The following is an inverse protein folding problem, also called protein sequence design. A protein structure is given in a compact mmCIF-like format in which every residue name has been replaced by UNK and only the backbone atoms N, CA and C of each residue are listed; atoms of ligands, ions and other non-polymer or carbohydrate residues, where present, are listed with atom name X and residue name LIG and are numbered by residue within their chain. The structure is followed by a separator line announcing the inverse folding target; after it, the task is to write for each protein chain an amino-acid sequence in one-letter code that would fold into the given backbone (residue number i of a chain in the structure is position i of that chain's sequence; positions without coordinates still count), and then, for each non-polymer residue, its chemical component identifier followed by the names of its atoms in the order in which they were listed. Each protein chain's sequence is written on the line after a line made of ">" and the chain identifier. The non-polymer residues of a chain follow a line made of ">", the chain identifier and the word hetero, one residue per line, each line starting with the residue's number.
data_IF_791906917922
#
_entry.id   IF_791906917922
#
_cell.length_a   1.000
_cell.length_b   1.000
_cell.length_c   1.000
_cell.angle_alpha   90.00
_cell.angle_beta   90.00
_cell.angle_gamma   90.00
#
_symmetry.space_group_name_H-M   'P 1'
#
loop_
_entity.id
_entity.type
_entity.pdbx_description
1 polymer ?
#
# COMPACT_ATOMS: atom_id res chain seq x y z
N UNK A 1 32.34 -6.06 40.88
CA UNK A 1 32.46 -5.84 40.00
C UNK A 1 31.08 -5.99 39.50
N UNK A 2 29.91 -4.90 39.59
CA UNK A 2 29.01 -4.67 39.11
C UNK A 2 28.85 -4.52 38.13
N UNK A 3 28.30 -5.31 36.82
CA UNK A 3 28.09 -4.38 35.58
C UNK A 3 26.79 -3.88 35.57
N UNK A 4 26.90 -2.28 35.11
CA UNK A 4 26.16 -1.32 35.28
C UNK A 4 24.84 -1.58 34.01
N UNK A 5 23.51 -1.74 34.45
CA UNK A 5 22.46 -2.27 33.16
C UNK A 5 22.56 -0.28 32.83
N UNK A 6 22.65 -0.21 31.37
CA UNK A 6 22.24 0.81 31.36
C UNK A 6 20.95 0.80 30.53
N UNK A 7 20.16 1.92 31.65
CA UNK A 7 18.78 2.23 31.32
C UNK A 7 18.53 3.13 30.03
N UNK A 8 18.29 2.44 28.77
CA UNK A 8 18.20 3.30 27.49
C UNK A 8 16.80 4.14 27.90
N UNK A 9 17.26 5.26 28.00
CA UNK A 9 16.10 6.12 28.64
C UNK A 9 15.47 6.46 27.24
N UNK A 10 14.62 5.95 26.89
CA UNK A 10 13.54 6.30 25.27
C UNK A 10 13.30 7.92 25.42
N UNK A 11 14.08 8.50 25.05
CA UNK A 11 13.83 9.99 24.91
C UNK A 11 12.19 10.05 24.38
N UNK A 12 10.92 9.93 24.84
CA UNK A 12 9.53 10.64 23.66
C UNK A 12 9.86 11.97 23.53
N UNK A 13 9.50 12.41 22.19
CA UNK A 13 9.01 13.70 21.54
C UNK A 13 8.03 13.72 21.50
N UNK A 14 7.20 14.67 21.97
CA UNK A 14 5.32 15.68 21.88
C UNK A 14 5.36 16.18 20.64
N UNK A 15 4.71 15.95 19.65
CA UNK A 15 3.71 16.60 18.63
C UNK A 15 2.66 17.03 19.12
N UNK A 16 2.22 18.45 18.22
CA UNK A 16 0.64 18.31 18.32
C UNK A 16 0.22 18.20 16.78
N UNK A 17 -1.24 17.62 16.70
CA UNK A 17 -1.82 17.29 15.54
C UNK A 17 -2.81 17.66 15.75
N UNK A 18 -3.95 18.79 15.04
CA UNK A 18 -5.07 19.33 14.85
C UNK A 18 -5.86 18.16 13.79
N UNK A 19 -6.83 17.86 14.60
CA UNK A 19 -7.95 16.79 14.10
C UNK A 19 -9.14 17.82 13.81
N UNK A 20 -10.17 17.24 12.59
CA UNK A 20 -11.26 17.59 12.47
C UNK A 20 -12.35 17.17 13.91
N UNK A 21 -13.45 17.76 14.25
CA UNK A 21 -14.06 17.03 15.29
C UNK A 21 -14.85 15.45 14.83
N UNK A 22 -15.16 15.17 13.76
CA UNK A 22 -15.24 14.24 12.86
C UNK A 22 -14.52 12.86 13.38
N UNK A 23 -12.91 13.15 12.25
CA UNK A 23 -12.05 12.34 12.88
C UNK A 23 -11.18 11.83 14.56
N UNK A 24 -11.69 13.14 15.21
CA UNK A 24 -11.38 12.81 16.54
C UNK A 24 -12.37 11.95 17.40
N UNK A 25 -13.42 12.23 16.97
CA UNK A 25 -14.44 10.93 17.39
C UNK A 25 -14.19 9.56 17.04
N UNK A 26 -14.10 9.35 15.28
CA UNK A 26 -13.64 8.13 14.95
C UNK A 26 -12.61 7.78 15.92
N UNK A 27 -11.41 8.61 16.24
CA UNK A 27 -10.22 8.41 16.84
C UNK A 27 -10.64 7.64 18.31
N UNK A 28 -11.22 8.37 18.76
CA UNK A 28 -12.33 8.14 20.41
C UNK A 28 -13.00 6.40 20.02
N UNK A 29 -13.46 6.35 19.38
CA UNK A 29 -14.01 5.36 19.01
C UNK A 29 -13.04 3.85 18.92
N UNK A 30 -11.90 4.02 17.71
CA UNK A 30 -11.39 2.73 17.83
C UNK A 30 -10.50 2.81 19.04
N UNK A 31 -10.03 3.88 19.66
CA UNK A 31 -9.74 3.65 20.98
C UNK A 31 -10.16 2.79 21.93
N UNK A 32 -11.46 3.15 22.36
CA UNK A 32 -12.55 2.04 22.55
C UNK A 32 -12.59 0.74 21.88
N UNK A 33 -12.76 0.60 21.29
CA UNK A 33 -12.80 -0.51 20.47
C UNK A 33 -11.40 -1.78 20.26
N UNK A 34 -10.82 -1.38 20.23
CA UNK A 34 -9.53 -1.83 19.87
C UNK A 34 -8.46 -2.11 21.21
N UNK A 35 -8.95 -1.25 22.05
CA UNK A 35 -8.48 -1.29 23.82
C UNK A 35 -7.13 -0.85 23.62
N UNK A 36 -7.20 0.52 23.15
CA UNK A 36 -5.81 0.87 23.58
C UNK A 36 -5.98 2.08 24.39
N UNK A 37 -5.03 1.63 25.22
CA UNK A 37 -4.80 2.89 26.49
C UNK A 37 -4.84 3.96 26.63
N UNK A 38 -4.89 4.74 25.28
CA UNK A 38 -4.72 6.12 25.22
C UNK A 38 -4.47 6.64 23.46
N UNK A 39 -5.22 7.57 23.57
CA UNK A 39 -5.30 8.55 22.10
C UNK A 39 -3.59 8.22 21.14
N UNK A 40 -3.20 8.96 22.32
CA UNK A 40 -1.49 8.85 21.76
C UNK A 40 -0.95 7.29 21.19
N UNK A 41 -1.33 6.31 22.09
CA UNK A 41 -0.79 5.35 21.77
C UNK A 41 -1.17 4.80 20.50
N UNK A 42 -2.36 4.76 20.04
CA UNK A 42 -3.16 4.74 18.42
C UNK A 42 -2.98 5.41 18.03
N UNK A 43 -2.43 6.44 17.92
CA UNK A 43 -1.59 7.39 16.78
C UNK A 43 -0.06 6.86 16.79
N UNK A 44 0.45 6.75 17.73
CA UNK A 44 2.02 5.92 17.56
C UNK A 44 1.71 4.91 17.10
N UNK A 45 0.75 3.74 17.11
CA UNK A 45 0.63 2.65 16.54
C UNK A 45 0.37 2.98 15.07
N UNK A 46 -0.63 3.71 14.65
CA UNK A 46 -0.58 4.16 12.76
C UNK A 46 0.17 4.55 12.06
N UNK A 47 0.69 5.52 13.01
CA UNK A 47 2.06 6.00 12.36
C UNK A 47 3.14 5.25 12.28
N UNK A 48 3.29 4.28 13.26
CA UNK A 48 4.74 3.30 12.98
C UNK A 48 4.19 2.31 11.98
N UNK A 49 3.13 1.52 11.94
CA UNK A 49 2.60 1.08 10.96
C UNK A 49 2.75 1.97 9.39
N UNK A 50 2.35 3.19 9.05
CA UNK A 50 2.78 4.04 8.29
C UNK A 50 3.88 4.12 7.30
N UNK A 51 4.87 3.98 8.72
CA UNK A 51 6.13 4.36 8.43
C UNK A 51 6.73 2.85 8.07
N UNK A 52 6.53 1.45 8.68
CA UNK A 52 6.94 0.13 7.98
C UNK A 52 6.61 0.17 6.79
N UNK A 53 5.41 0.48 6.22
CA UNK A 53 5.08 0.47 5.18
C UNK A 53 5.60 1.44 4.16
N UNK A 54 6.28 2.48 4.78
CA UNK A 54 6.65 3.70 3.62
C UNK A 54 7.86 3.01 3.21
N UNK A 55 8.76 2.83 4.60
CA UNK A 55 10.31 2.09 4.57
C UNK A 55 10.43 0.86 3.63
N UNK A 56 9.12 0.10 3.51
CA UNK A 56 9.40 -1.08 2.53
C UNK A 56 8.89 -0.56 1.38
N UNK A 57 8.29 0.49 0.84
CA UNK A 57 8.05 0.92 -0.17
C UNK A 57 9.01 1.62 -0.94
N UNK A 58 10.22 2.12 -0.21
CA UNK A 58 11.44 2.43 -0.29
C UNK A 58 12.72 1.57 -0.88
N UNK A 59 12.22 0.45 -0.58
CA UNK A 59 13.17 -0.62 -0.44
C UNK A 59 13.26 -0.91 -2.32
N UNK A 60 14.91 -1.43 -2.82
CA UNK A 60 14.87 -2.27 -3.86
C UNK A 60 14.69 -3.63 -3.81
N UNK A 61 14.22 -4.34 -2.76
CA UNK A 61 13.62 -5.55 -2.73
C UNK A 61 12.71 -6.32 -3.78
N UNK A 62 12.97 -7.38 -4.17
CA UNK A 62 12.25 -8.39 -4.97
C UNK A 62 10.84 -8.26 -4.21
N UNK A 63 9.78 -7.95 -4.05
CA UNK A 63 8.22 -7.82 -3.29
C UNK A 63 7.03 -8.89 -4.44
N UNK A 64 6.22 -9.31 -3.44
CA UNK A 64 5.12 -10.02 -4.23
C UNK A 64 4.27 -8.52 -3.42
N UNK A 65 3.38 -8.04 -4.39
CA UNK A 65 1.99 -7.70 -4.26
C UNK A 65 0.84 -7.35 -5.26
N UNK A 66 0.24 -6.77 -4.38
CA UNK A 66 -1.18 -6.52 -5.74
C UNK A 66 -1.22 -5.07 -5.85
N UNK A 67 -1.82 -4.76 -7.04
CA UNK A 67 -1.96 -3.57 -7.81
C UNK A 67 -3.45 -3.16 -7.59
N UNK A 68 -4.10 -2.70 -7.02
CA UNK A 68 -5.54 -2.71 -7.37
C UNK A 68 -5.93 -1.19 -7.74
N UNK A 69 -6.65 -1.26 -8.81
CA UNK A 69 -6.94 -0.30 -9.48
C UNK A 69 -8.57 -0.23 -9.86
N UNK A 70 -9.15 0.85 -9.39
CA UNK A 70 -10.77 1.25 -9.70
C UNK A 70 -10.65 2.37 -10.48
N UNK A 71 -11.41 2.07 -11.64
CA UNK A 71 -11.67 2.83 -13.05
C UNK A 71 -13.26 2.54 -13.36
N UNK A 72 -13.91 3.21 -13.93
CA UNK A 72 -14.68 3.81 -15.14
C UNK A 72 -14.59 2.78 -16.39
N UNK A 73 -15.30 1.37 -16.18
CA UNK A 73 -15.68 0.90 -17.60
C UNK A 73 -16.14 1.19 -18.73
N UNK A 74 -16.76 2.67 -18.29
CA UNK A 74 -17.21 3.54 -19.87
C UNK A 74 -16.14 4.50 -20.58
N UNK A 75 -15.05 4.89 -19.81
CA UNK A 75 -14.35 5.38 -20.24
C UNK A 75 -13.88 4.94 -21.81
N UNK A 76 -14.05 5.53 -22.73
CA UNK A 76 -13.21 5.34 -24.14
C UNK A 76 -11.63 5.14 -24.23
N UNK A 77 -11.65 3.36 -24.42
CA UNK A 77 -9.97 2.96 -24.43
C UNK A 77 -9.23 3.12 -23.64
N UNK A 78 -10.21 3.15 -22.16
CA UNK A 78 -9.48 3.01 -20.92
C UNK A 78 -8.94 1.80 -20.44
N UNK A 79 -9.82 0.63 -20.76
CA UNK A 79 -9.42 -0.85 -20.64
C UNK A 79 -8.28 -1.27 -21.43
N UNK A 80 -8.22 -0.87 -22.56
CA UNK A 80 -7.56 -1.27 -23.48
C UNK A 80 -5.76 -0.65 -23.41
N UNK A 81 -5.69 0.88 -22.61
CA UNK A 81 -5.09 1.65 -21.86
C UNK A 81 -4.29 1.12 -20.62
N UNK A 82 -5.06 0.39 -19.89
CA UNK A 82 -4.27 -0.13 -19.31
C UNK A 82 -3.65 -1.71 -19.17
N UNK A 83 -4.39 -2.71 -19.84
CA UNK A 83 -3.85 -3.54 -20.71
C UNK A 83 -2.57 -3.46 -21.43
N UNK A 84 -2.38 -2.72 -22.06
CA UNK A 84 -1.07 -2.13 -22.68
C UNK A 84 -0.28 -1.93 -21.68
N UNK A 85 -0.42 -0.67 -20.74
CA UNK A 85 0.79 -1.05 -19.20
C UNK A 85 0.74 -2.04 -18.69
N UNK A 86 -0.34 -3.29 -18.62
CA UNK A 86 0.21 -4.28 -17.89
C UNK A 86 1.18 -5.67 -18.68
N UNK A 87 0.54 -5.43 -20.64
CA UNK A 87 1.84 -5.87 -21.28
C UNK A 87 3.32 -5.49 -21.25
N UNK A 88 3.39 -3.73 -21.40
CA UNK A 88 4.56 -2.93 -21.09
C UNK A 88 4.97 -3.90 -19.84
N UNK A 89 4.63 -4.20 -18.64
CA UNK A 89 5.05 -4.36 -17.67
C UNK A 89 5.28 -6.19 -17.32
N UNK A 90 4.90 -6.98 -18.61
CA UNK A 90 4.99 -8.24 -18.54
C UNK A 90 5.80 -9.49 -17.46
N UNK A 91 6.87 -8.84 -17.25
CA UNK A 91 8.04 -9.26 -16.15
C UNK A 91 7.66 -9.33 -14.71
N UNK A 92 6.55 -7.90 -14.38
CA UNK A 92 6.18 -7.58 -13.13
C UNK A 92 4.56 -7.98 -12.76
N UNK A 93 3.99 -8.35 -14.09
CA UNK A 93 2.47 -8.45 -13.56
C UNK A 93 2.48 -9.96 -14.02
N UNK A 94 1.56 -10.71 -12.77
CA UNK A 94 1.82 -12.62 -13.18
C UNK A 94 0.09 -12.42 -13.68
N UNK A 95 -0.70 -12.12 -13.03
CA UNK A 95 -1.81 -11.89 -13.53
C UNK A 95 -2.63 -11.12 -12.67
N UNK A 96 -4.03 -10.37 -13.63
CA UNK A 96 -5.06 -9.73 -13.07
C UNK A 96 -6.48 -10.42 -13.32
N UNK A 97 -7.07 -10.01 -12.36
CA UNK A 97 -8.55 -10.21 -11.95
C UNK A 97 -9.17 -9.12 -12.31
N UNK A 98 -10.51 -9.27 -12.85
CA UNK A 98 -11.47 -8.40 -12.95
C UNK A 98 -12.97 -8.76 -11.99
N UNK A 99 -12.95 -7.46 -11.78
CA UNK A 99 -14.23 -7.52 -10.80
C UNK A 99 -15.27 -6.47 -11.05
N UNK A 100 -16.18 -6.90 -11.79
CA UNK A 100 -17.22 -5.93 -12.25
C UNK A 100 -18.28 -5.83 -11.51
N UNK A 101 -18.23 -4.45 -11.03
CA UNK A 101 -18.84 -3.61 -10.05
C UNK A 101 -20.54 -2.94 -10.99
N UNK A 102 -21.49 -2.61 -10.11
CA UNK A 102 -22.13 -1.47 -10.23
C UNK A 102 -21.88 -0.38 -10.93
N UNK A 103 -22.76 0.24 -12.08
CA UNK A 103 -22.48 1.40 -12.65
C UNK A 103 -21.46 1.66 -13.28
N UNK A 104 -21.37 0.86 -14.02
CA UNK A 104 -20.01 0.76 -14.94
C UNK A 104 -18.29 1.10 -13.83
N UNK A 105 -18.58 0.57 -13.15
CA UNK A 105 -17.15 0.67 -12.28
C UNK A 105 -16.63 -0.93 -12.40
N UNK A 106 -15.34 -0.58 -12.40
CA UNK A 106 -14.31 -2.03 -12.42
C UNK A 106 -13.13 -1.95 -11.49
N UNK A 107 -13.23 -2.98 -10.26
CA UNK A 107 -12.18 -3.23 -9.61
C UNK A 107 -10.90 -4.14 -10.24
N UNK A 108 -9.70 -3.56 -10.71
CA UNK A 108 -9.15 -4.57 -11.39
C UNK A 108 -8.26 -5.15 -10.27
N UNK A 109 -7.72 -6.15 -9.81
CA UNK A 109 -6.19 -6.40 -8.99
C UNK A 109 -5.64 -8.09 -9.71
N UNK A 110 -4.26 -6.95 -9.97
CA UNK A 110 -2.69 -7.03 -10.61
C UNK A 110 -2.46 -8.15 -9.18
N UNK A 111 -1.83 -9.03 -9.75
CA UNK A 111 -0.88 -10.21 -8.75
C UNK A 111 0.77 -9.51 -9.76
N UNK A 112 1.38 -9.13 -8.85
CA UNK A 112 2.66 -8.30 -9.51
C UNK A 112 4.23 -8.78 -8.27
N UNK A 113 5.35 -9.28 -9.10
CA UNK A 113 6.04 -9.54 -8.66
C UNK A 113 7.47 -8.48 -9.35
N UNK A 114 8.21 -7.60 -8.26
CA UNK A 114 9.66 -7.12 -8.67
C UNK A 114 9.96 -6.13 -7.87
N UNK A 115 10.95 -5.52 -8.37
CA UNK A 115 11.22 -4.33 -7.57
C UNK A 115 10.56 -3.33 -6.75
N UNK A 116 10.62 -3.20 -5.83
CA UNK A 116 9.24 -2.19 -5.19
C UNK A 116 9.25 -0.78 -6.03
N UNK A 117 10.13 -0.61 -6.24
CA UNK A 117 10.19 1.53 -7.12
C UNK A 117 9.43 0.82 -8.61
N UNK A 118 10.17 -0.01 -9.01
CA UNK A 118 9.39 -0.87 -10.41
C UNK A 118 7.80 -1.17 -10.12
N UNK A 119 7.29 -1.39 -9.22
CA UNK A 119 5.89 -2.04 -9.16
C UNK A 119 5.44 -0.70 -8.67
N UNK A 120 5.92 0.71 -8.06
CA UNK A 120 5.49 1.82 -7.51
C UNK A 120 5.17 2.90 -9.22
N UNK A 121 6.37 2.51 -9.87
CA UNK A 121 5.91 3.44 -11.05
C UNK A 121 4.74 2.59 -12.27
N UNK A 122 4.38 1.21 -12.10
CA UNK A 122 3.28 1.05 -12.79
C UNK A 122 2.26 1.41 -12.13
N UNK A 123 1.89 1.21 -10.85
CA UNK A 123 0.89 1.72 -9.92
C UNK A 123 0.54 3.05 -10.28
N UNK A 124 1.60 4.20 -10.30
CA UNK A 124 1.80 5.55 -10.79
C UNK A 124 1.10 6.01 -12.21
N UNK A 125 1.67 4.98 -13.32
CA UNK A 125 0.84 5.32 -14.67
C UNK A 125 -0.26 5.05 -14.84
N UNK A 126 -0.71 3.84 -13.69
CA UNK A 126 -2.17 3.63 -13.91
C UNK A 126 -3.05 4.49 -13.20
N UNK A 127 -2.50 5.27 -12.43
CA UNK A 127 -3.13 6.45 -11.30
C UNK A 127 -3.49 7.37 -12.33
N UNK A 128 -2.88 8.00 -13.37
CA UNK A 128 -2.86 8.96 -14.34
C UNK A 128 -3.83 8.97 -15.11
N UNK A 129 -3.81 7.35 -15.52
CA UNK A 129 -5.14 7.45 -16.95
C UNK A 129 -6.62 7.85 -16.46
N UNK A 130 -7.16 8.67 -17.69
CA UNK A 130 -8.12 9.33 -17.46
C UNK A 130 -9.37 8.51 -17.50
N UNK A 131 -10.39 8.56 -15.85
CA UNK A 131 -10.92 7.46 -15.96
C UNK A 131 -11.01 6.28 -14.45
N UNK A 132 -9.39 6.38 -14.34
CA UNK A 132 -9.19 5.70 -13.13
C UNK A 132 -9.43 6.57 -11.44
N UNK A 133 -10.20 5.77 -10.89
CA UNK A 133 -10.95 6.74 -9.68
C UNK A 133 -9.26 6.36 -8.53
N UNK A 134 -9.15 5.20 -8.49
CA UNK A 134 -7.97 4.83 -7.65
C UNK A 134 -7.14 4.10 -8.05
N UNK A 135 -5.60 4.20 -7.60
CA UNK A 135 -4.66 3.09 -8.14
C UNK A 135 -3.96 2.75 -6.68
N UNK A 136 -4.19 1.37 -5.81
CA UNK A 136 -2.92 1.39 -4.78
C UNK A 136 -2.09 0.10 -5.02
N UNK A 137 -0.63 0.48 -4.83
CA UNK A 137 0.09 -0.76 -4.65
C UNK A 137 0.08 -1.30 -2.95
N UNK A 138 -0.33 -2.48 -3.01
CA UNK A 138 0.22 -2.97 -1.19
C UNK A 138 1.14 -4.15 -1.76
N UNK A 139 2.44 -3.84 -0.83
CA UNK A 139 3.60 -4.71 -1.06
C UNK A 139 3.32 -6.35 0.12
N UNK A 140 3.65 -6.98 0.13
CA UNK A 140 3.93 -8.30 0.96
C UNK A 140 5.18 -8.68 1.24
N UNK A 141 5.60 -9.45 2.19
CA UNK A 141 6.73 -9.97 2.34
C UNK A 141 7.52 -10.79 0.93
N UNK A 142 8.24 -11.00 0.83
CA UNK A 142 9.20 -11.31 -0.11
C UNK A 142 8.47 -12.89 -0.14
N UNK A 143 8.10 -13.42 -1.33
CA UNK A 143 7.91 -15.38 -1.59
C UNK A 143 9.00 -15.92 -2.27
N UNK A 144 9.82 -16.65 -1.90
CA UNK A 144 10.72 -17.08 -2.47
C UNK A 144 10.25 -19.05 -2.23
N UNK A 145 10.83 -19.66 -3.43
CA UNK A 145 11.41 -18.99 -4.90
C UNK A 145 10.26 -17.87 -5.42
N UNK A 146 10.78 -16.93 -6.09
CA UNK A 146 10.14 -16.58 -6.99
C UNK A 146 8.83 -17.15 -7.73
N UNK A 147 8.21 -16.49 -8.21
CA UNK A 147 6.73 -16.93 -9.04
C UNK A 147 7.18 -17.38 -10.78
N UNK A 148 7.84 -16.83 -11.10
CA UNK A 148 8.17 -16.63 -12.41
C UNK A 148 9.68 -16.89 -12.33
N UNK A 149 10.62 -17.82 -12.74
CA UNK A 149 11.94 -18.08 -13.19
C UNK A 149 12.78 -16.79 -13.40
N UNK A 150 13.94 -16.96 -13.21
CA UNK A 150 14.81 -16.02 -14.09
C UNK A 150 14.89 -16.08 -14.83
N UNK A 151 14.86 -14.54 -15.79
CA UNK A 151 14.74 -14.51 -17.01
C UNK A 151 16.21 -14.68 -17.42
N UNK A 152 16.58 -15.44 -18.10
CA UNK A 152 17.72 -15.95 -18.81
C UNK A 152 17.75 -14.85 -20.01
#
# INVERSE_FOLDING_TARGET
>A
MAAGKEKSSTLVSRISVSLSPALLSELDQMVETRNFDSRSQAVSDMVNRELVEYKRSLGNDIMVGTITVHYDRSMRGLQARLADIEYQHIDEVISSLHVQLSQNQVMEVLLVQGRTLRLQEIANVMLTCRGVFSCRLQVHAAIIPPLQGPVV
#
